data_IF_351598117264
#
_entry.id   IF_351598117264
#
_cell.length_a   1.000
_cell.length_b   1.000
_cell.length_c   1.000
_cell.angle_alpha   90.00
_cell.angle_beta   90.00
_cell.angle_gamma   90.00
#
_symmetry.space_group_name_H-M   'P 1'
#
loop_
_entity.id
_entity.type
_entity.pdbx_description
1 polymer ?
#
# COMPACT_ATOMS: atom_id res chain seq x y z
N UNK A 1 -23.98 -12.98 -38.86
CA UNK A 1 -24.79 -12.25 -38.00
C UNK A 1 -23.55 -12.43 -37.17
N UNK A 2 -22.32 -11.90 -36.52
CA UNK A 2 -21.18 -12.33 -35.90
C UNK A 2 -21.74 -11.68 -34.12
N UNK A 3 -22.24 -12.58 -33.14
CA UNK A 3 -22.12 -12.28 -31.97
C UNK A 3 -20.83 -11.82 -31.34
N UNK A 4 -20.61 -10.58 -31.11
CA UNK A 4 -20.18 -9.92 -29.84
C UNK A 4 -20.07 -11.07 -29.04
N UNK A 5 -19.22 -11.56 -28.12
CA UNK A 5 -19.22 -12.00 -27.04
C UNK A 5 -18.41 -11.15 -26.32
N UNK A 6 -19.35 -10.59 -25.71
CA UNK A 6 -19.08 -9.45 -24.59
C UNK A 6 -18.53 -10.21 -23.11
N UNK A 7 -17.21 -10.63 -22.89
CA UNK A 7 -16.64 -11.31 -21.91
C UNK A 7 -17.58 -10.07 -20.38
N UNK A 8 -17.60 -11.37 -19.72
CA UNK A 8 -18.47 -10.75 -18.11
C UNK A 8 -17.80 -10.58 -17.48
N UNK A 9 -16.49 -10.14 -17.67
CA UNK A 9 -15.90 -9.70 -16.69
C UNK A 9 -15.63 -7.91 -16.91
N UNK A 10 -15.62 -7.60 -17.94
CA UNK A 10 -15.76 -6.15 -18.29
C UNK A 10 -17.12 -5.36 -17.66
N UNK A 11 -18.30 -6.43 -17.65
CA UNK A 11 -19.71 -5.60 -17.48
C UNK A 11 -19.41 -5.31 -15.70
N UNK A 12 -18.87 -6.12 -15.11
CA UNK A 12 -18.70 -5.89 -13.57
C UNK A 12 -17.94 -4.81 -13.49
N UNK A 13 -17.18 -3.85 -13.77
CA UNK A 13 -16.49 -3.15 -13.19
C UNK A 13 -16.98 -1.35 -13.30
N UNK A 14 -17.95 -1.70 -14.22
CA UNK A 14 -18.86 -0.46 -14.40
C UNK A 14 -20.32 -0.17 -14.38
N UNK A 15 -20.56 -1.31 -12.80
CA UNK A 15 -21.88 -1.25 -12.30
C UNK A 15 -22.04 0.00 -11.15
N UNK A 16 -22.60 0.54 -11.09
CA UNK A 16 -23.32 2.12 -10.69
C UNK A 16 -23.32 1.51 -9.13
N UNK A 17 -22.67 1.94 -8.15
CA UNK A 17 -22.13 2.19 -6.76
C UNK A 17 -23.50 1.86 -6.23
N UNK A 18 -23.81 0.85 -4.68
CA UNK A 18 -25.05 1.00 -4.13
C UNK A 18 -25.45 2.03 -3.29
N UNK A 19 -26.10 2.90 -3.42
CA UNK A 19 -26.33 3.92 -2.88
C UNK A 19 -25.80 4.06 -1.58
N UNK A 20 -25.78 2.99 -0.65
CA UNK A 20 -25.19 2.94 0.80
C UNK A 20 -23.86 2.86 1.05
N UNK A 21 -23.50 2.50 -0.36
CA UNK A 21 -22.07 1.79 -0.54
C UNK A 21 -21.25 3.27 -0.35
N UNK A 22 -22.00 4.03 -1.89
CA UNK A 22 -21.24 5.38 -1.84
C UNK A 22 -21.61 6.22 -0.81
N UNK A 23 -22.96 6.41 -0.11
CA UNK A 23 -22.83 7.07 1.17
C UNK A 23 -21.66 6.77 2.56
N UNK A 24 -21.52 5.29 2.72
CA UNK A 24 -20.59 4.60 3.41
C UNK A 24 -19.00 5.48 3.17
N UNK A 25 -18.72 5.60 1.98
CA UNK A 25 -17.30 5.74 1.59
C UNK A 25 -16.88 7.32 1.69
N UNK A 26 -17.98 7.91 1.05
CA UNK A 26 -18.28 9.30 1.40
C UNK A 26 -18.00 9.80 3.00
N UNK A 27 -18.83 8.94 4.01
CA UNK A 27 -18.51 9.59 5.36
C UNK A 27 -16.94 9.28 5.83
N UNK A 28 -16.79 7.93 5.74
CA UNK A 28 -15.41 7.73 5.66
C UNK A 28 -14.32 9.02 5.13
N UNK A 29 -14.56 8.75 3.84
CA UNK A 29 -13.88 9.79 3.21
C UNK A 29 -13.38 11.07 3.75
N UNK A 30 -14.30 11.74 4.29
CA UNK A 30 -14.41 12.91 4.88
C UNK A 30 -13.94 13.04 6.58
N UNK A 31 -14.17 11.61 7.39
CA UNK A 31 -13.49 11.53 8.29
C UNK A 31 -11.71 11.49 8.10
N UNK A 32 -11.21 10.24 7.22
CA UNK A 32 -9.93 10.71 6.60
C UNK A 32 -9.91 12.16 6.05
N UNK A 33 -10.21 12.38 5.44
CA UNK A 33 -9.53 14.14 5.02
C UNK A 33 -9.32 14.95 5.98
N UNK A 34 -10.60 14.61 6.91
CA UNK A 34 -10.30 16.04 8.59
C UNK A 34 -8.49 15.60 9.08
N UNK A 35 -8.96 13.95 9.16
CA UNK A 35 -7.59 14.11 10.27
C UNK A 35 -6.10 14.30 9.27
N UNK A 36 -6.73 14.01 7.67
CA UNK A 36 -5.58 14.10 6.83
C UNK A 36 -5.07 15.66 6.82
N UNK A 37 -5.76 16.50 6.80
CA UNK A 37 -5.85 18.31 7.05
C UNK A 37 -5.07 18.45 8.50
N UNK A 38 -5.61 17.74 9.60
CA UNK A 38 -5.00 18.11 10.80
C UNK A 38 -3.19 17.72 10.60
N UNK A 39 -3.31 16.71 9.91
CA UNK A 39 -1.30 16.59 9.67
C UNK A 39 -0.53 17.18 9.19
N UNK A 40 -1.20 17.38 7.77
CA UNK A 40 -0.87 18.33 7.36
C UNK A 40 -0.29 20.04 7.94
N UNK A 41 -1.50 20.24 8.46
CA UNK A 41 -0.71 21.47 9.48
C UNK A 41 -0.11 21.14 10.70
N UNK A 42 0.44 20.00 10.76
CA UNK A 42 1.17 19.63 11.70
C UNK A 42 0.47 20.00 13.39
N UNK A 43 -1.13 19.45 13.02
CA UNK A 43 -1.90 19.80 14.28
C UNK A 43 -1.93 18.27 14.93
N UNK A 44 -2.13 18.13 16.40
CA UNK A 44 -2.93 17.15 17.21
C UNK A 44 -3.90 16.06 16.00
N UNK A 45 -3.85 15.68 16.09
CA UNK A 45 -5.46 14.68 15.71
C UNK A 45 -6.48 14.72 16.85
N UNK A 46 -7.83 14.77 16.69
CA UNK A 46 -8.45 15.02 18.10
C UNK A 46 -9.31 13.78 18.82
N UNK A 47 -9.16 13.55 19.89
CA UNK A 47 -10.48 12.14 19.87
C UNK A 47 -11.57 11.53 19.11
N UNK A 48 -12.46 13.20 19.11
CA UNK A 48 -13.61 12.82 18.58
C UNK A 48 -13.08 12.37 16.69
N UNK A 49 -12.06 13.08 16.21
CA UNK A 49 -12.19 12.66 14.74
C UNK A 49 -11.59 11.74 14.45
N UNK A 50 -10.53 10.48 15.77
CA UNK A 50 -10.28 9.45 15.54
C UNK A 50 -12.00 8.71 16.00
N UNK A 51 -12.61 9.12 16.56
CA UNK A 51 -13.52 8.21 16.64
C UNK A 51 -14.79 8.48 15.90
N UNK A 52 -14.52 9.81 15.12
CA UNK A 52 -15.47 9.62 13.92
C UNK A 52 -14.61 8.92 12.62
N UNK A 53 -14.13 8.82 12.67
CA UNK A 53 -12.95 7.34 11.57
C UNK A 53 -13.35 6.21 11.75
N UNK A 54 -13.30 5.87 13.41
CA UNK A 54 -13.35 4.63 13.66
C UNK A 54 -15.01 4.26 13.42
N UNK A 55 -15.65 4.87 13.41
CA UNK A 55 -17.58 4.63 13.13
C UNK A 55 -18.03 4.92 11.70
N UNK A 56 -17.05 5.71 11.02
CA UNK A 56 -17.27 5.72 9.76
C UNK A 56 -16.94 4.24 8.75
N UNK A 57 -15.74 3.84 9.85
CA UNK A 57 -14.72 2.33 9.45
C UNK A 57 -16.06 1.16 9.47
N UNK A 58 -16.57 2.04 10.79
CA UNK A 58 -17.41 0.69 11.10
C UNK A 58 -18.81 0.46 10.21
N UNK A 59 -19.50 1.38 10.06
CA UNK A 59 -20.50 1.73 9.23
C UNK A 59 -19.72 1.44 7.50
N UNK A 60 -18.72 1.54 6.63
CA UNK A 60 -18.41 1.29 5.60
C UNK A 60 -18.44 -0.67 5.71
N UNK A 61 -17.45 -1.10 6.55
CA UNK A 61 -17.64 -2.73 6.82
C UNK A 61 -18.99 -3.72 7.07
N UNK A 62 -19.54 -2.56 7.52
CA UNK A 62 -21.03 -3.33 7.57
C UNK A 62 -21.66 -3.32 6.20
N UNK A 63 -21.21 -2.44 5.32
CA UNK A 63 -21.65 -2.91 3.98
C UNK A 63 -20.71 -3.30 2.77
N UNK A 64 -19.60 -3.98 3.07
CA UNK A 64 -19.13 -4.79 2.94
C UNK A 64 -17.62 -5.69 3.63
N UNK A 65 -17.41 -6.71 4.83
CA UNK A 65 -16.00 -6.81 5.53
C UNK A 65 -14.63 -6.50 4.62
N UNK A 66 -14.47 -5.69 5.66
CA UNK A 66 -13.04 -5.35 5.39
C UNK A 66 -12.56 -4.26 4.50
N UNK A 67 -13.85 -3.25 4.31
CA UNK A 67 -13.91 -2.06 3.26
C UNK A 67 -12.96 -0.99 3.86
N UNK A 68 -13.41 -0.72 4.96
CA UNK A 68 -12.67 0.31 5.82
C UNK A 68 -10.80 -0.34 5.38
N UNK A 69 -10.47 -1.30 5.66
CA UNK A 69 -8.99 -1.63 5.55
C UNK A 69 -9.01 -1.60 4.14
N UNK A 70 -9.45 -1.66 3.50
CA UNK A 70 -9.25 -1.89 1.92
C UNK A 70 -9.05 -0.62 1.21
N UNK A 71 -10.28 0.45 2.10
CA UNK A 71 -9.91 2.25 1.55
C UNK A 71 -9.21 2.72 2.11
N UNK A 72 -8.48 2.38 3.64
CA UNK A 72 -7.76 3.02 4.63
C UNK A 72 -6.13 2.85 3.15
N UNK A 73 -6.09 1.38 2.86
CA UNK A 73 -4.90 1.31 1.98
C UNK A 73 -4.74 2.12 0.63
N UNK A 74 -6.09 2.56 0.21
CA UNK A 74 -6.48 3.03 -1.27
C UNK A 74 -5.59 4.66 -0.91
N UNK A 75 -6.34 5.29 0.23
CA UNK A 75 -6.17 6.61 0.22
C UNK A 75 -4.70 7.10 0.73
N UNK A 76 -3.81 5.49 1.79
CA UNK A 76 -2.59 5.62 2.07
C UNK A 76 -2.15 6.05 0.82
N UNK A 77 -1.91 5.52 -0.38
CA UNK A 77 -1.73 5.49 -1.91
C UNK A 77 -1.73 6.64 -2.39
N UNK A 78 -2.63 6.97 -2.11
CA UNK A 78 -3.58 8.58 -3.17
C UNK A 78 -4.33 8.49 -2.52
N UNK A 79 -3.58 10.02 -1.23
CA UNK A 79 -4.55 10.62 -0.72
C UNK A 79 -5.57 11.09 -1.52
N UNK A 80 -5.47 11.55 -2.36
CA UNK A 80 -6.94 12.56 -3.32
C UNK A 80 -8.25 11.80 -3.02
N UNK A 81 -8.04 10.65 -3.17
CA UNK A 81 -9.07 9.97 -2.98
C UNK A 81 -9.95 9.90 -1.44
N UNK A 82 -9.76 9.93 -0.61
CA UNK A 82 -10.00 11.18 0.45
C UNK A 82 -11.04 11.99 0.71
N UNK A 83 -10.19 12.74 0.10
CA UNK A 83 -11.00 14.19 -0.68
C UNK A 83 -12.17 14.49 -1.50
N UNK A 84 -11.80 13.51 -2.65
CA UNK A 84 -12.71 13.20 -3.39
C UNK A 84 -13.93 12.73 -3.32
N UNK A 85 -13.41 11.65 -2.23
CA UNK A 85 -14.49 10.98 -1.51
C UNK A 85 -15.81 11.55 -1.06
N UNK A 86 -15.12 12.52 0.20
CA UNK A 86 -15.97 13.52 0.52
C UNK A 86 -16.53 14.81 -0.09
N UNK A 87 -15.93 14.69 -0.92
CA UNK A 87 -17.42 15.47 -2.13
C UNK A 87 -17.97 14.97 -2.63
N UNK A 88 -18.15 14.14 -2.32
CA UNK A 88 -19.46 13.13 -2.65
C UNK A 88 -18.57 11.92 -4.29
N UNK A 89 -17.09 12.18 -5.28
CA UNK A 89 -16.63 11.46 -6.00
C UNK A 89 -16.86 10.12 -5.52
N UNK A 90 -17.24 9.50 -5.13
CA UNK A 90 -16.70 8.27 -4.42
C UNK A 90 -16.36 7.41 -5.26
N UNK A 91 -16.20 7.03 -6.42
CA UNK A 91 -16.19 6.35 -7.68
C UNK A 91 -14.56 5.80 -8.18
N UNK A 92 -14.05 6.80 -7.59
CA UNK A 92 -12.53 6.62 -7.56
C UNK A 92 -11.59 5.66 -6.51
N UNK A 93 -12.65 6.20 -5.17
CA UNK A 93 -12.17 5.69 -4.09
C UNK A 93 -12.99 3.78 -4.26
N UNK A 94 -14.01 3.81 -4.51
CA UNK A 94 -14.52 2.46 -4.80
C UNK A 94 -13.70 1.58 -5.83
N UNK A 95 -13.25 1.86 -6.54
CA UNK A 95 -12.35 1.34 -7.66
C UNK A 95 -11.04 0.96 -7.43
N UNK A 96 -10.43 1.74 -6.53
CA UNK A 96 -9.19 1.82 -5.22
C UNK A 96 -9.26 0.66 -4.13
N UNK A 97 -10.40 1.08 -3.46
CA UNK A 97 -10.91 0.01 -2.73
C UNK A 97 -11.03 -1.61 -3.01
N UNK A 98 -11.73 -1.80 -4.58
CA UNK A 98 -11.76 -3.03 -5.08
C UNK A 98 -10.06 -3.56 -5.38
N UNK A 99 -9.47 -2.67 -5.89
CA UNK A 99 -7.93 -3.27 -6.13
C UNK A 99 -7.48 -3.46 -4.56
N UNK A 100 -7.15 -3.01 -3.79
CA UNK A 100 -6.82 -3.28 -2.39
C UNK A 100 -7.41 -4.32 -1.91
N UNK A 101 -9.17 -4.41 -2.33
CA UNK A 101 -9.30 -6.40 -1.89
C UNK A 101 -8.79 -6.90 -2.64
N UNK A 102 -8.53 -7.32 -3.91
CA UNK A 102 -7.94 -7.89 -4.45
C UNK A 102 -6.29 -8.32 -4.71
N UNK A 103 -5.52 -7.30 -4.10
CA UNK A 103 -4.69 -7.38 -3.23
C UNK A 103 -4.40 -8.01 -1.84
N UNK A 104 -5.63 -7.77 -1.16
CA UNK A 104 -5.33 -8.68 0.28
C UNK A 104 -6.13 -10.35 0.44
N UNK A 105 -6.57 -10.26 -0.68
CA UNK A 105 -6.56 -11.72 -1.33
C UNK A 105 -6.03 -12.78 -2.07
N UNK A 106 -5.54 -11.94 -2.47
CA UNK A 106 -4.72 -12.86 -3.63
C UNK A 106 -2.67 -12.52 -3.74
N UNK A 107 -2.22 -13.57 -2.81
CA UNK A 107 -0.86 -13.41 -2.69
C UNK A 107 -0.11 -13.04 -3.69
N UNK A 108 -0.32 -13.57 -5.28
CA UNK A 108 0.62 -12.84 -6.40
C UNK A 108 0.57 -11.68 -6.46
N UNK A 109 -0.76 -10.90 -6.50
CA UNK A 109 -0.89 -9.35 -5.99
C UNK A 109 -0.14 -8.77 -5.44
N UNK A 110 -0.35 -9.30 -4.33
CA UNK A 110 0.93 -8.99 -2.96
C UNK A 110 1.68 -8.90 -3.13
N UNK A 111 2.38 -10.19 -4.04
CA UNK A 111 4.03 -10.40 -4.33
C UNK A 111 4.02 -8.90 -5.56
N UNK A 112 3.32 -8.64 -6.06
CA UNK A 112 3.62 -7.82 -7.26
C UNK A 112 3.69 -6.61 -6.92
N UNK A 113 2.52 -6.31 -5.77
CA UNK A 113 2.91 -5.04 -4.68
C UNK A 113 4.06 -4.98 -3.72
N UNK A 114 4.48 -6.06 -3.17
CA UNK A 114 5.93 -6.04 -2.58
C UNK A 114 7.12 -5.58 -3.03
N UNK A 115 7.20 -5.99 -4.43
CA UNK A 115 8.22 -5.86 -5.45
C UNK A 115 8.30 -4.55 -5.87
N UNK A 116 7.18 -4.01 -6.12
CA UNK A 116 6.90 -2.44 -6.63
C UNK A 116 7.66 -1.44 -5.61
N UNK A 117 7.02 -1.92 -4.60
CA UNK A 117 7.22 -0.94 -3.21
C UNK A 117 9.00 -1.00 -3.26
N UNK A 118 9.54 -1.97 -3.18
CA UNK A 118 10.95 -2.54 -2.76
C UNK A 118 11.51 -2.05 -3.55
N UNK A 119 11.62 -1.87 -5.05
CA UNK A 119 12.06 -1.26 -6.04
C UNK A 119 11.91 0.28 -6.19
N UNK A 120 10.84 0.32 -5.98
CA UNK A 120 10.30 2.27 -5.98
C UNK A 120 11.77 2.83 -4.56
N UNK A 121 11.62 2.06 -3.45
CA UNK A 121 12.22 2.40 -2.36
C UNK A 121 14.04 2.25 -2.78
N UNK A 122 14.53 1.56 -3.18
CA UNK A 122 15.68 1.02 -3.44
C UNK A 122 16.24 2.43 -4.45
N UNK A 123 15.62 2.95 -5.51
CA UNK A 123 15.78 3.52 -6.94
C UNK A 123 15.87 4.73 -6.14
N UNK A 124 14.53 5.06 -5.33
CA UNK A 124 14.75 6.64 -4.23
C UNK A 124 15.73 7.16 -3.07
N UNK A 125 16.39 5.32 -2.84
CA UNK A 125 17.52 5.13 -1.89
C UNK A 125 18.55 5.98 -2.72
N UNK A 126 18.76 5.14 -3.60
CA UNK A 126 20.09 5.39 -4.57
C UNK A 126 19.99 6.85 -5.21
N UNK A 127 18.72 7.42 -5.65
CA UNK A 127 18.68 8.87 -6.01
C UNK A 127 18.69 9.67 -4.36
N UNK A 128 18.48 9.73 -3.08
CA UNK A 128 19.06 10.20 -2.24
C UNK A 128 20.67 10.34 -2.08
N UNK A 129 21.26 9.17 -2.00
CA UNK A 129 22.40 8.65 -1.90
C UNK A 129 23.30 9.60 -2.99
N UNK A 130 22.84 9.84 -3.95
CA UNK A 130 23.32 10.57 -5.15
C UNK A 130 23.11 12.31 -5.11
N UNK A 131 22.38 12.30 -4.81
CA UNK A 131 21.57 13.95 -3.94
C UNK A 131 22.78 14.16 -2.34
N UNK A 132 23.78 13.73 -1.89
CA UNK A 132 24.13 13.75 -0.86
C UNK A 132 23.14 13.28 0.28
N UNK A 133 21.53 13.32 0.03
CA UNK A 133 20.75 13.03 1.12
C UNK A 133 20.99 11.78 1.94
N UNK A 134 22.26 11.62 2.74
CA UNK A 134 22.41 10.43 3.56
C UNK A 134 21.39 10.05 4.64
N UNK A 135 20.22 11.03 5.37
CA UNK A 135 19.68 11.24 6.52
C UNK A 135 18.27 10.23 5.68
N UNK A 136 17.84 10.81 4.81
CA UNK A 136 16.65 10.53 4.34
C UNK A 136 17.31 8.98 3.56
N UNK A 137 18.66 8.88 2.86
CA UNK A 137 18.86 7.17 2.95
C UNK A 137 18.71 6.52 3.69
N UNK A 138 18.93 6.68 4.94
CA UNK A 138 18.82 5.94 6.01
C UNK A 138 17.63 5.62 6.83
N UNK A 139 16.81 6.54 6.66
CA UNK A 139 15.63 6.38 6.77
C UNK A 139 14.76 5.99 5.57
N UNK A 140 15.36 5.79 4.70
CA UNK A 140 14.71 4.55 3.80
C UNK A 140 14.96 3.57 3.89
N UNK A 141 15.99 3.04 3.96
CA UNK A 141 16.80 2.16 4.32
C UNK A 141 16.04 1.00 5.56
N UNK A 142 15.99 1.81 7.01
CA UNK A 142 15.17 1.11 7.71
C UNK A 142 13.74 1.20 7.96
N UNK A 143 12.83 1.44 6.76
CA UNK A 143 11.72 0.91 6.17
C UNK A 143 11.97 0.07 5.57
N UNK A 144 12.90 -0.36 4.40
CA UNK A 144 12.89 -1.71 3.84
C UNK A 144 13.59 -2.66 4.89
N UNK A 145 13.98 -2.39 6.14
CA UNK A 145 14.43 -3.30 6.97
C UNK A 145 13.08 -3.59 7.76
N UNK A 146 12.28 -2.99 8.43
CA UNK A 146 11.20 -3.37 8.56
C UNK A 146 10.19 -3.99 8.15
N UNK A 147 10.30 -3.84 6.64
CA UNK A 147 9.32 -4.63 5.63
C UNK A 147 9.76 -5.90 5.52
N UNK A 148 11.12 -5.63 5.49
CA UNK A 148 11.41 -7.47 4.81
C UNK A 148 11.36 -8.00 6.21
N UNK A 149 11.90 -7.50 7.53
CA UNK A 149 11.26 -7.88 9.08
C UNK A 149 9.82 -8.39 9.07
N UNK A 150 8.82 -7.86 8.26
CA UNK A 150 7.44 -8.01 8.33
C UNK A 150 6.85 -9.29 7.88
N UNK A 151 7.71 -10.02 7.08
CA UNK A 151 7.09 -10.69 6.20
C UNK A 151 7.07 -12.23 6.49
N UNK A 152 8.02 -12.26 8.12
CA UNK A 152 7.49 -13.70 8.74
C UNK A 152 6.00 -13.91 8.85
N UNK A 153 5.38 -12.78 8.81
CA UNK A 153 3.56 -12.64 9.16
C UNK A 153 3.15 -12.99 8.03
N UNK A 154 3.33 -13.26 6.87
CA UNK A 154 2.97 -13.92 5.63
C UNK A 154 3.23 -14.90 5.51
N UNK A 155 3.30 -16.47 5.64
CA UNK A 155 3.72 -16.98 5.07
C UNK A 155 3.51 -17.51 3.68
N UNK A 156 2.57 -17.11 3.12
CA UNK A 156 2.45 -17.18 1.51
C UNK A 156 2.78 -16.16 0.68
N UNK A 157 2.78 -15.16 1.25
CA UNK A 157 3.69 -13.98 0.63
C UNK A 157 5.33 -14.28 0.68
N UNK A 158 5.81 -14.80 1.58
CA UNK A 158 6.99 -14.90 1.88
C UNK A 158 7.54 -16.56 0.70
N UNK A 159 6.43 -17.74 0.51
CA UNK A 159 6.37 -18.46 -0.70
C UNK A 159 6.10 -17.92 -2.21
N UNK A 160 5.92 -16.85 -2.43
CA UNK A 160 5.65 -16.48 -3.68
C UNK A 160 6.51 -15.60 -3.85
N UNK A 161 7.09 -14.55 -2.90
CA UNK A 161 8.43 -13.87 -3.21
C UNK A 161 9.79 -14.69 -3.06
N UNK A 162 10.11 -15.87 -2.67
CA UNK A 162 10.92 -16.50 -2.68
C UNK A 162 11.27 -17.39 -4.19
N UNK A 163 10.15 -17.25 -4.98
CA UNK A 163 9.88 -18.17 -6.69
C UNK A 163 10.94 -16.50 -7.27
N UNK A 164 9.60 -14.96 -7.01
CA UNK A 164 10.32 -14.13 -7.31
C UNK A 164 11.49 -13.36 -6.82
N UNK A 165 12.25 -14.65 -6.43
CA UNK A 165 13.56 -13.66 -6.00
C UNK A 165 14.36 -12.56 -6.80
N UNK A 166 13.95 -13.00 -8.28
CA UNK A 166 15.18 -12.34 -9.50
C UNK A 166 14.71 -11.19 -9.51
N UNK A 167 13.14 -10.91 -9.71
CA UNK A 167 12.41 -9.64 -9.89
C UNK A 167 13.35 -8.56 -8.68
N UNK A 168 13.41 -9.07 -7.49
CA UNK A 168 14.13 -7.54 -6.43
C UNK A 168 15.75 -8.52 -6.56
N UNK A 169 16.57 -8.49 -7.32
CA UNK A 169 17.95 -8.73 -7.82
C UNK A 169 18.36 -9.19 -6.56
N UNK A 170 18.00 -10.68 -6.08
CA UNK A 170 18.33 -11.43 -4.79
C UNK A 170 18.44 -12.86 -5.12
N UNK A 171 19.94 -13.56 -4.86
CA UNK A 171 20.12 -14.82 -4.97
C UNK A 171 20.08 -15.10 -3.66
N UNK A 172 19.00 -16.63 -4.09
CA UNK A 172 18.57 -16.98 -2.18
C UNK A 172 19.83 -17.80 -2.31
N UNK A 173 20.41 -17.73 -0.99
CA UNK A 173 21.20 -18.79 -0.38
C UNK A 173 20.99 -19.72 -0.01
N UNK A 174 21.02 -21.05 0.41
CA UNK A 174 20.39 -22.28 1.04
C UNK A 174 20.37 -22.27 2.59
N UNK A 175 18.64 -22.56 2.66
CA UNK A 175 18.45 -22.10 4.06
C UNK A 175 18.27 -20.82 4.70
N UNK A 176 18.50 -19.71 3.96
CA UNK A 176 17.85 -18.67 4.06
C UNK A 176 16.50 -17.91 3.89
N UNK A 177 15.69 -17.31 4.69
CA UNK A 177 14.42 -16.82 4.50
C UNK A 177 14.32 -15.44 3.42
N UNK A 178 13.69 -15.60 2.49
CA UNK A 178 13.64 -14.18 1.26
C UNK A 178 13.58 -12.92 2.18
N UNK A 179 13.27 -13.12 3.44
CA UNK A 179 13.25 -11.68 4.55
C UNK A 179 14.78 -11.50 5.09
N UNK A 180 15.16 -12.30 5.25
CA UNK A 180 16.81 -12.22 5.55
C UNK A 180 17.49 -11.52 4.18
N UNK A 181 17.40 -12.38 3.11
CA UNK A 181 17.61 -11.68 1.50
C UNK A 181 17.70 -10.62 1.79
N UNK A 182 16.65 -10.19 1.93
CA UNK A 182 16.11 -8.86 1.64
C UNK A 182 16.86 -7.81 2.57
N UNK A 183 16.60 -8.19 3.95
CA UNK A 183 17.54 -7.14 4.99
C UNK A 183 18.56 -7.34 4.83
N UNK A 184 19.59 -7.92 4.71
CA UNK A 184 21.08 -7.95 3.73
C UNK A 184 21.37 -7.06 2.83
N UNK A 185 20.35 -7.49 2.11
CA UNK A 185 20.38 -6.52 0.86
C UNK A 185 20.48 -5.26 0.50
N UNK A 186 19.71 -4.57 2.16
CA UNK A 186 19.31 -3.39 2.95
C UNK A 186 21.28 -3.13 3.23
N UNK A 187 21.59 -3.89 3.98
CA UNK A 187 22.55 -3.32 4.92
C UNK A 187 24.17 -3.92 3.97
N UNK A 188 24.23 -4.61 2.52
CA UNK A 188 25.47 -4.36 1.96
C UNK A 188 25.43 -3.07 1.33
N UNK A 189 23.97 -2.62 0.95
CA UNK A 189 23.87 -0.84 0.18
C UNK A 189 24.64 0.13 1.57
N UNK A 190 24.55 -0.17 2.98
CA UNK A 190 24.76 0.60 3.86
C UNK A 190 26.40 0.51 3.69
N UNK A 191 26.84 -0.60 4.11
CA UNK A 191 28.17 -0.96 3.87
C UNK A 191 29.48 -0.35 2.89
N UNK A 192 28.79 -0.24 1.81
CA UNK A 192 29.50 0.32 0.56
C UNK A 192 29.66 1.48 0.90
N UNK A 193 29.16 2.30 2.28
CA UNK A 193 28.47 3.92 1.95
C UNK A 193 29.88 4.41 3.29
N UNK A 194 29.83 3.41 4.11
CA UNK A 194 30.85 3.86 4.89
C UNK A 194 32.69 3.56 4.57
N UNK A 195 32.26 2.80 3.42
CA UNK A 195 33.97 2.50 2.97
C UNK A 195 34.53 3.99 1.80
N UNK A 196 33.15 4.72 1.60
CA UNK A 196 33.76 6.07 0.42
C UNK A 196 34.01 7.13 0.72
N UNK A 197 33.60 7.29 2.64
CA UNK A 197 34.19 8.04 3.44
C UNK A 197 35.60 8.24 3.72
N UNK A 198 36.62 8.60 2.69
CA UNK A 198 38.03 9.14 2.64
C UNK A 198 38.86 10.22 2.47
#
# INVERSE_FOLDING_TARGET
>A
MSEKTTSPERVAADRPLAPSQARAIERYGRAAADIGRMREKGLPVLAHQESALRRAGEALDATRPHAARDLASAIERDPRLARDAAEGNTGGAAKAMETERQVRIDPEKRAGRFVEQWQGMKEARASMERAGDRAGAEKLGKRMESMAGGLHRDPQLESVLRRRAPELALSMERGRSIGQELAQSVAIGRDRERGMSR
#
